data_IF_217584833622
#
_entry.id   IF_217584833622
#
_cell.length_a   1.000
_cell.length_b   1.000
_cell.length_c   1.000
_cell.angle_alpha   90.00
_cell.angle_beta   90.00
_cell.angle_gamma   90.00
#
_symmetry.space_group_name_H-M   'P 1'
#
loop_
_entity.id
_entity.type
_entity.pdbx_description
1 polymer ?
#
# COMPACT_ATOMS: atom_id res chain seq x y z
N UNK A 1 0.80 15.30 19.67
CA UNK A 1 0.61 15.26 21.02
C UNK A 1 -0.72 15.48 21.28
N UNK A 2 -1.26 14.70 21.87
CA UNK A 2 -2.99 14.97 22.14
C UNK A 2 -3.75 16.54 21.93
N UNK A 3 -4.15 16.68 21.19
CA UNK A 3 -5.16 17.71 21.08
C UNK A 3 -5.89 18.47 22.70
N UNK A 4 -5.12 19.19 23.22
CA UNK A 4 -5.38 19.46 24.38
C UNK A 4 -6.80 20.64 24.31
N UNK A 5 -7.87 20.22 23.78
CA UNK A 5 -8.94 20.95 23.84
C UNK A 5 -9.39 21.58 24.79
N UNK A 6 -10.19 20.62 25.44
CA UNK A 6 -10.53 21.20 27.16
C UNK A 6 -9.59 20.76 27.82
N UNK A 7 -9.43 21.29 29.40
CA UNK A 7 -8.72 21.10 30.38
C UNK A 7 -8.82 20.09 31.14
N UNK A 8 -9.51 18.90 30.87
CA UNK A 8 -9.91 17.62 31.70
C UNK A 8 -10.41 16.96 31.26
N UNK A 9 -10.41 15.10 31.45
CA UNK A 9 -11.11 14.31 31.12
C UNK A 9 -12.37 13.98 31.12
N UNK A 10 -13.38 15.18 31.85
CA UNK A 10 -14.21 14.98 32.76
C UNK A 10 -15.04 16.35 31.78
N UNK A 11 -14.87 17.42 31.57
CA UNK A 11 -14.75 18.25 30.47
C UNK A 11 -14.81 17.47 28.79
N UNK A 12 -13.53 17.11 28.29
CA UNK A 12 -13.99 16.23 27.18
C UNK A 12 -15.39 15.14 26.92
N UNK A 13 -14.97 14.12 27.86
CA UNK A 13 -16.28 13.60 27.90
C UNK A 13 -17.53 14.09 28.06
N UNK A 14 -18.14 14.65 28.81
CA UNK A 14 -19.37 15.44 28.43
C UNK A 14 -19.28 15.82 27.22
N UNK A 15 -18.03 16.74 26.78
CA UNK A 15 -18.87 17.40 25.58
C UNK A 15 -18.90 16.70 24.40
N UNK A 16 -18.10 15.31 24.59
CA UNK A 16 -17.68 14.29 23.30
C UNK A 16 -19.24 13.79 23.58
N UNK A 17 -20.23 13.34 24.52
CA UNK A 17 -21.32 12.52 24.47
C UNK A 17 -22.59 13.41 24.35
N UNK A 18 -22.23 14.84 24.76
CA UNK A 18 -23.52 15.80 24.36
C UNK A 18 -22.93 15.95 22.54
N UNK A 19 -21.87 16.40 21.64
CA UNK A 19 -21.54 16.27 20.52
C UNK A 19 -22.46 14.97 19.71
N UNK A 20 -23.23 14.35 20.58
CA UNK A 20 -23.59 13.02 20.11
C UNK A 20 -22.99 11.65 19.88
N UNK A 21 -21.54 11.77 20.13
CA UNK A 21 -20.86 10.19 20.43
C UNK A 21 -21.66 9.32 21.46
N UNK A 22 -21.49 8.32 20.37
CA UNK A 22 -22.12 6.65 21.27
C UNK A 22 -20.96 6.13 20.98
N UNK A 23 -19.84 5.91 21.11
CA UNK A 23 -18.58 4.97 21.43
C UNK A 23 -17.18 5.40 21.15
N UNK A 24 -16.62 5.64 22.31
CA UNK A 24 -15.51 5.86 22.43
C UNK A 24 -14.17 5.36 21.92
N UNK A 25 -13.73 5.13 20.93
CA UNK A 25 -12.34 4.69 20.53
C UNK A 25 -10.95 4.74 21.56
N UNK A 26 -9.97 3.51 22.13
CA UNK A 26 -9.02 3.81 22.89
C UNK A 26 -8.39 4.92 23.75
N UNK A 27 -9.68 6.10 23.59
CA UNK A 27 -9.35 6.44 25.10
C UNK A 27 -9.53 6.30 26.52
N UNK A 28 -8.96 5.68 27.17
CA UNK A 28 -9.16 4.74 28.62
C UNK A 28 -9.78 5.83 29.47
N UNK A 29 -9.05 6.97 29.20
CA UNK A 29 -9.88 7.67 30.55
C UNK A 29 -11.01 8.58 30.61
N UNK A 30 -11.69 8.26 29.11
CA UNK A 30 -13.46 8.48 28.83
C UNK A 30 -13.94 8.26 29.66
N UNK A 31 -13.62 6.75 30.64
CA UNK A 31 -14.40 6.03 31.50
C UNK A 31 -14.65 7.00 32.92
N UNK A 32 -13.19 7.26 33.33
CA UNK A 32 -13.46 8.12 34.52
C UNK A 32 -13.79 9.54 34.88
N UNK A 33 -13.48 9.52 33.25
CA UNK A 33 -13.73 11.33 32.91
C UNK A 33 -15.17 11.28 32.59
N UNK A 34 -16.06 10.00 32.06
CA UNK A 34 -17.71 10.54 32.10
C UNK A 34 -18.19 10.34 33.08
N UNK A 35 -17.69 9.35 34.10
CA UNK A 35 -18.33 9.07 35.46
C UNK A 35 -18.33 10.30 36.25
N UNK A 36 -16.97 11.34 36.08
CA UNK A 36 -16.82 13.01 37.00
C UNK A 36 -18.04 13.44 36.93
N UNK A 37 -17.91 13.55 35.67
CA UNK A 37 -18.65 14.58 34.80
C UNK A 37 -20.29 13.99 35.28
N UNK A 38 -20.93 13.12 35.03
CA UNK A 38 -21.66 12.94 36.02
C UNK A 38 -22.09 12.87 37.44
N UNK A 39 -21.15 13.31 38.11
CA UNK A 39 -20.64 12.93 39.67
C UNK A 39 -20.95 14.98 39.95
N UNK A 40 -20.18 15.58 39.02
CA UNK A 40 -20.44 16.99 39.18
C UNK A 40 -21.49 17.67 38.75
N UNK A 41 -21.96 16.75 37.67
CA UNK A 41 -23.55 17.72 37.49
C UNK A 41 -23.52 17.91 36.22
N UNK A 42 -22.30 18.09 35.47
CA UNK A 42 -22.35 18.53 34.15
C UNK A 42 -22.20 17.85 32.66
N UNK A 43 -22.64 16.36 33.03
CA UNK A 43 -23.44 15.31 32.14
C UNK A 43 -24.58 14.63 33.04
N UNK A 44 -25.57 14.44 32.25
CA UNK A 44 -26.54 13.42 32.91
C UNK A 44 -26.73 12.13 32.74
N UNK A 45 -27.03 11.02 33.77
CA UNK A 45 -27.52 9.53 33.02
C UNK A 45 -28.00 9.69 31.76
N UNK A 46 -28.82 10.22 31.49
CA UNK A 46 -30.27 10.46 30.56
C UNK A 46 -29.55 10.63 29.51
N UNK A 47 -27.95 11.69 29.29
CA UNK A 47 -27.42 11.84 28.30
C UNK A 47 -26.76 10.58 27.58
N UNK A 48 -26.08 9.60 28.69
CA UNK A 48 -25.58 8.70 28.33
C UNK A 48 -26.28 7.75 28.35
N UNK A 49 -27.19 7.26 29.22
CA UNK A 49 -28.05 6.15 28.53
C UNK A 49 -28.77 6.42 26.60
N UNK A 50 -29.36 7.14 26.54
CA UNK A 50 -29.50 7.67 25.10
C UNK A 50 -28.33 6.90 24.44
N UNK A 51 -27.43 7.30 23.95
CA UNK A 51 -25.99 6.65 23.85
C UNK A 51 -26.05 5.10 23.92
N UNK A 52 -26.18 4.27 25.24
CA UNK A 52 -26.07 2.77 25.48
C UNK A 52 -27.37 2.37 24.69
N UNK A 53 -28.27 3.03 24.54
CA UNK A 53 -29.58 2.70 23.96
C UNK A 53 -29.03 2.15 22.49
N UNK A 54 -28.55 3.49 21.90
CA UNK A 54 -27.71 3.43 20.65
C UNK A 54 -26.94 2.18 19.99
N UNK A 55 -26.24 1.76 20.96
CA UNK A 55 -25.28 0.34 20.76
C UNK A 55 -25.98 -0.53 21.19
N UNK A 56 -26.69 -0.53 22.36
CA UNK A 56 -27.90 -1.94 22.36
C UNK A 56 -28.51 -1.86 21.16
N UNK A 57 -29.33 -1.00 20.60
CA UNK A 57 -30.41 -1.52 19.37
C UNK A 57 -29.52 -2.05 18.67
N UNK A 58 -28.02 -1.54 17.82
CA UNK A 58 -27.39 -1.94 17.25
C UNK A 58 -27.17 -3.55 17.03
N UNK A 59 -26.98 -3.94 18.53
CA UNK A 59 -25.96 -5.25 19.08
C UNK A 59 -27.37 -6.17 18.59
N UNK A 60 -28.82 -5.91 19.09
CA UNK A 60 -29.83 -6.68 19.20
C UNK A 60 -30.30 -7.07 17.63
N UNK A 61 -30.36 -5.84 16.49
CA UNK A 61 -30.37 -5.89 15.27
C UNK A 61 -29.11 -6.54 14.87
N UNK A 62 -28.10 -6.73 15.48
CA UNK A 62 -27.06 -7.58 14.54
C UNK A 62 -27.34 -9.16 15.10
N UNK A 63 -28.48 -9.18 16.16
CA UNK A 63 -28.90 -10.64 17.12
C UNK A 63 -27.78 -11.16 17.36
N UNK A 64 -26.81 -10.33 18.05
CA UNK A 64 -25.67 -10.77 18.86
C UNK A 64 -25.71 -11.11 20.04
N UNK A 65 -27.30 -10.82 21.03
CA UNK A 65 -28.03 -11.44 22.25
C UNK A 65 -28.30 -12.82 22.39
N UNK A 66 -28.40 -13.31 21.08
CA UNK A 66 -29.04 -14.88 20.25
C UNK A 66 -27.85 -15.38 20.00
N UNK A 67 -27.16 -14.83 19.44
CA UNK A 67 -25.27 -15.36 18.73
C UNK A 67 -24.45 -14.43 18.64
N UNK A 68 -23.33 -14.44 19.05
CA UNK A 68 -22.28 -13.81 19.46
C UNK A 68 -21.52 -13.83 18.41
N UNK A 69 -21.97 -14.78 17.28
CA UNK A 69 -20.66 -14.91 16.30
C UNK A 69 -19.49 -15.38 15.84
N UNK A 70 -19.40 -16.32 16.78
CA UNK A 70 -17.87 -17.11 17.39
C UNK A 70 -17.56 -17.24 16.26
N UNK A 71 -15.58 -17.07 15.74
CA UNK A 71 -15.10 -18.15 14.57
C UNK A 71 -15.95 -19.45 14.25
N UNK A 72 -15.74 -20.03 13.05
CA UNK A 72 -16.33 -21.12 12.60
C UNK A 72 -14.97 -21.63 11.83
N UNK A 73 -14.01 -22.12 11.98
CA UNK A 73 -13.20 -23.06 11.66
C UNK A 73 -13.50 -24.01 10.30
N UNK A 74 -14.34 -24.22 10.08
CA UNK A 74 -14.63 -25.32 8.94
C UNK A 74 -15.29 -24.11 7.59
N UNK A 75 -15.91 -22.94 8.03
CA UNK A 75 -16.25 -21.61 6.91
C UNK A 75 -15.06 -21.02 6.83
N UNK A 76 -13.73 -20.64 7.93
CA UNK A 76 -12.51 -20.58 7.71
C UNK A 76 -11.97 -21.07 6.26
N UNK A 77 -11.84 -22.36 6.71
CA UNK A 77 -11.00 -23.30 5.78
C UNK A 77 -12.40 -23.38 4.70
N UNK A 78 -13.31 -23.21 4.45
CA UNK A 78 -13.81 -23.26 2.96
C UNK A 78 -13.90 -21.91 2.24
N UNK A 79 -13.65 -20.72 2.99
CA UNK A 79 -13.43 -19.66 2.30
C UNK A 79 -12.51 -18.22 2.59
N UNK A 80 -11.54 -18.75 3.59
CA UNK A 80 -10.45 -18.05 3.88
C UNK A 80 -9.58 -18.23 2.37
N UNK A 81 -9.14 -17.08 1.28
CA UNK A 81 -8.17 -17.50 0.38
C UNK A 81 -8.74 -18.80 -0.54
N UNK A 82 -9.83 -18.82 -0.96
CA UNK A 82 -10.71 -19.56 -1.78
C UNK A 82 -10.76 -19.13 -3.09
N UNK A 83 -10.57 -20.04 -4.29
CA UNK A 83 -10.32 -20.13 -5.50
C UNK A 83 -11.43 -19.35 -6.47
N UNK A 84 -12.44 -18.69 -5.86
CA UNK A 84 -13.58 -18.27 -6.10
C UNK A 84 -13.27 -16.73 -5.87
N UNK A 85 -12.54 -16.49 -4.57
CA UNK A 85 -12.21 -15.20 -3.72
C UNK A 85 -11.43 -14.80 -5.06
N UNK A 86 -9.94 -15.31 -5.16
CA UNK A 86 -8.94 -15.13 -6.11
C UNK A 86 -9.46 -14.89 -7.07
N UNK A 87 -10.56 -15.35 -7.78
CA UNK A 87 -10.93 -15.43 -9.33
C UNK A 87 -11.26 -13.43 -9.47
N UNK A 88 -12.40 -13.72 -8.34
CA UNK A 88 -13.02 -12.07 -8.03
C UNK A 88 -11.91 -11.28 -8.10
N UNK A 89 -11.06 -11.38 -7.16
CA UNK A 89 -9.73 -10.19 -6.74
C UNK A 89 -8.76 -10.04 -7.90
N UNK A 90 -8.49 -10.93 -9.23
CA UNK A 90 -7.90 -10.86 -10.32
C UNK A 90 -8.82 -10.18 -11.28
N UNK A 91 -9.95 -10.59 -11.51
CA UNK A 91 -10.96 -9.48 -11.83
C UNK A 91 -10.86 -8.42 -11.76
N UNK A 92 -11.06 -7.81 -10.28
CA UNK A 92 -10.96 -6.68 -10.02
C UNK A 92 -9.67 -5.98 -10.14
N UNK A 93 -8.70 -6.62 -9.96
CA UNK A 93 -7.15 -6.15 -10.26
C UNK A 93 -6.74 -5.64 -11.56
N UNK A 94 -7.36 -6.44 -12.58
CA UNK A 94 -7.36 -6.03 -14.04
C UNK A 94 -8.29 -4.61 -14.55
N UNK A 95 -9.14 -4.71 -14.07
CA UNK A 95 -9.99 -3.69 -13.91
C UNK A 95 -8.98 -1.98 -13.22
N UNK A 96 -8.99 -2.52 -12.30
CA UNK A 96 -8.17 -0.96 -11.58
C UNK A 96 -7.01 -0.49 -12.03
N UNK A 97 -5.85 -0.98 -13.32
CA UNK A 97 -5.55 -0.77 -13.96
C UNK A 97 -5.27 0.37 -14.77
N UNK A 98 -4.55 1.61 -14.57
CA UNK A 98 -5.11 3.23 -15.87
C UNK A 98 -3.54 3.30 -16.98
N UNK A 99 -3.84 3.06 -17.93
CA UNK A 99 -3.32 2.96 -18.99
C UNK A 99 -2.92 4.83 -19.14
N UNK A 100 -2.42 5.62 -18.41
CA UNK A 100 -2.36 6.73 -18.51
C UNK A 100 -1.69 7.21 -20.09
N UNK A 101 -0.63 6.83 -20.63
CA UNK A 101 0.06 6.99 -22.01
C UNK A 101 0.36 5.98 -22.18
N UNK A 102 0.30 5.94 -24.01
CA UNK A 102 0.69 4.93 -24.67
C UNK A 102 0.97 5.67 -26.31
N UNK A 103 1.93 5.46 -26.46
CA UNK A 103 2.85 5.71 -28.18
C UNK A 103 2.08 4.99 -29.29
N UNK A 104 1.43 3.21 -28.64
CA UNK A 104 1.41 2.32 -29.77
C UNK A 104 2.55 1.13 -29.18
N UNK A 105 3.52 1.23 -28.67
CA UNK A 105 4.18 0.10 -28.01
C UNK A 105 3.21 -0.95 -27.56
N UNK A 106 2.56 -0.95 -26.40
CA UNK A 106 1.67 -1.68 -25.91
C UNK A 106 0.13 -1.91 -27.05
N UNK A 107 -0.07 -3.15 -26.77
CA UNK A 107 0.60 -4.50 -25.78
C UNK A 107 1.85 -4.73 -26.63
N UNK A 108 2.69 -5.29 -26.05
CA UNK A 108 4.02 -5.80 -26.40
C UNK A 108 3.70 -6.96 -27.42
N UNK A 109 3.93 -6.98 -28.41
CA UNK A 109 4.17 -7.93 -29.51
C UNK A 109 2.70 -9.10 -29.98
N UNK A 110 1.98 -8.38 -29.24
CA UNK A 110 0.70 -8.95 -30.05
C UNK A 110 0.04 -9.30 -28.55
N UNK A 111 0.39 -9.07 -26.88
CA UNK A 111 -0.57 -9.25 -25.78
C UNK A 111 -0.89 -10.60 -25.24
N UNK A 112 -2.02 -10.61 -24.10
CA UNK A 112 -2.53 -11.76 -24.19
C UNK A 112 -3.63 -11.97 -24.62
N UNK A 113 -3.82 -13.53 -25.82
CA UNK A 113 -5.15 -13.51 -26.04
C UNK A 113 -6.08 -14.22 -25.18
N UNK A 114 -7.19 -13.78 -25.36
CA UNK A 114 -8.43 -14.37 -24.44
C UNK A 114 -8.50 -15.78 -24.56
N UNK A 115 -8.32 -16.59 -23.98
CA UNK A 115 -8.81 -17.51 -23.58
C UNK A 115 -7.64 -18.87 -24.27
N UNK A 116 -6.03 -18.08 -24.39
CA UNK A 116 -4.84 -18.99 -24.75
C UNK A 116 -4.58 -19.39 -23.31
N UNK A 117 -3.28 -20.19 -23.82
CA UNK A 117 -2.34 -20.96 -22.78
C UNK A 117 -2.21 -20.23 -21.41
N UNK A 118 -2.45 -18.85 -21.27
CA UNK A 118 -1.98 -17.79 -20.68
C UNK A 118 -0.64 -16.96 -20.50
N UNK A 119 0.07 -17.02 -21.79
CA UNK A 119 0.88 -16.64 -22.05
C UNK A 119 0.68 -15.54 -23.31
N UNK A 120 1.40 -14.20 -23.24
CA UNK A 120 1.43 -13.35 -24.21
C UNK A 120 2.12 -14.45 -25.20
N UNK A 121 1.00 -13.63 -26.73
CA UNK A 121 1.98 -14.18 -28.03
C UNK A 121 2.91 -12.86 -28.38
N UNK A 122 4.43 -13.76 -29.38
CA UNK A 122 4.69 -13.19 -29.94
C UNK A 122 5.26 -13.27 -31.22
N UNK A 123 5.94 -12.76 -32.14
CA UNK A 123 6.52 -12.97 -33.46
C UNK A 123 8.11 -13.89 -33.18
N UNK A 124 8.02 -13.85 -32.46
CA UNK A 124 10.02 -14.58 -32.25
C UNK A 124 10.31 -14.40 -30.25
N UNK A 125 11.67 -14.75 -30.03
CA UNK A 125 12.34 -14.79 -28.99
C UNK A 125 12.73 -12.78 -28.78
N UNK A 126 12.31 -12.83 -27.18
CA UNK A 126 12.73 -11.27 -27.12
C UNK A 126 13.47 -11.38 -25.54
N UNK A 127 13.64 -10.16 -24.93
CA UNK A 127 14.30 -9.68 -24.06
C UNK A 127 13.47 -9.09 -23.20
N UNK A 128 13.10 -8.67 -22.22
CA UNK A 128 12.65 -7.92 -21.18
C UNK A 128 13.71 -7.61 -20.47
N UNK A 129 13.97 -6.09 -19.64
CA UNK A 129 14.90 -6.05 -19.17
C UNK A 129 13.42 -5.10 -17.67
N UNK A 130 13.56 -5.98 -16.46
CA UNK A 130 11.96 -5.34 -15.70
C UNK A 130 13.27 -4.99 -14.72
N UNK A 131 13.51 -3.53 -14.33
CA UNK A 131 13.84 -2.85 -13.38
C UNK A 131 13.34 -1.97 -12.54
N UNK A 132 13.55 -1.76 -11.42
CA UNK A 132 13.07 -0.70 -10.37
C UNK A 132 12.44 -1.43 -9.15
N UNK A 133 12.22 -0.54 -7.66
CA UNK A 133 12.88 -1.46 -6.47
C UNK A 133 11.05 -2.17 -6.70
N UNK A 134 10.13 -1.68 -7.12
CA UNK A 134 8.95 -2.05 -6.94
C UNK A 134 8.33 -3.01 -7.64
N UNK A 135 9.10 -3.71 -8.61
CA UNK A 135 8.91 -5.05 -9.35
C UNK A 135 9.06 -6.19 -9.10
N UNK A 136 9.50 -6.72 -7.54
CA UNK A 136 9.02 -7.52 -6.99
C UNK A 136 9.19 -7.18 -5.37
N UNK A 137 8.87 -6.17 -4.74
CA UNK A 137 8.18 -5.79 -3.53
C UNK A 137 6.76 -6.08 -3.22
N UNK A 138 6.47 -7.28 -2.93
CA UNK A 138 5.58 -7.95 -2.52
C UNK A 138 4.59 -7.10 -1.42
N UNK A 139 4.96 -7.13 -0.34
CA UNK A 139 4.23 -6.23 0.78
C UNK A 139 3.96 -4.89 0.92
N UNK A 140 5.14 -4.26 0.20
CA UNK A 140 5.04 -2.22 -0.46
C UNK A 140 3.55 -2.76 -1.88
N UNK A 141 3.52 -3.76 -2.48
CA UNK A 141 2.41 -3.91 -3.80
C UNK A 141 1.24 -3.83 -3.20
N UNK A 142 0.80 -4.84 -2.19
CA UNK A 142 -0.28 -4.72 -0.94
C UNK A 142 -0.58 -3.09 -0.37
N UNK A 143 0.29 -2.65 -0.26
CA UNK A 143 0.43 -0.93 0.62
C UNK A 143 -0.24 -1.11 2.10
N UNK A 144 -0.95 0.26 2.45
CA UNK A 144 -0.97 0.74 3.97
C UNK A 144 -1.90 -0.27 3.84
N UNK A 145 -2.82 -0.65 5.24
CA UNK A 145 -3.57 -1.87 5.98
C UNK A 145 -3.54 -3.08 5.71
N UNK A 146 -2.62 -3.53 5.31
CA UNK A 146 -2.49 -5.04 4.64
C UNK A 146 -1.14 -5.26 5.87
N UNK A 147 -1.14 -7.02 5.96
CA UNK A 147 0.16 -7.61 7.02
C UNK A 147 1.13 -7.18 6.94
N UNK A 148 1.94 -6.79 8.04
CA UNK A 148 2.74 -5.80 8.60
C UNK A 148 3.25 -4.29 8.31
N UNK A 149 1.97 -3.32 7.53
CA UNK A 149 1.76 -2.26 7.45
C UNK A 149 1.97 -1.42 8.75
N UNK A 150 1.93 -1.65 9.83
CA UNK A 150 2.54 -1.59 11.06
C UNK A 150 1.37 -1.24 12.14
N UNK A 151 0.05 -1.39 11.52
CA UNK A 151 -1.45 -1.10 12.59
C UNK A 151 -1.29 -2.79 13.90
N UNK A 152 -0.86 -3.60 13.09
CA UNK A 152 -1.10 -4.53 14.13
C UNK A 152 0.62 -5.77 13.87
N UNK A 153 0.84 -6.33 15.09
CA UNK A 153 2.13 -6.85 15.33
C UNK A 153 1.75 -8.91 15.25
N UNK A 154 0.87 -9.38 14.63
CA UNK A 154 0.65 -10.50 14.93
C UNK A 154 1.11 -11.35 13.52
N UNK A 155 1.71 -10.40 12.44
CA UNK A 155 1.65 -10.99 11.51
C UNK A 155 2.85 -10.55 10.51
N UNK A 156 4.43 -10.43 11.71
CA UNK A 156 5.43 -9.47 11.46
C UNK A 156 5.84 -9.39 10.37
N UNK A 157 6.24 -10.79 9.47
CA UNK A 157 6.72 -10.72 7.70
C UNK A 157 5.73 -10.40 6.97
N UNK A 158 4.41 -10.19 7.40
CA UNK A 158 3.65 -9.52 6.44
C UNK A 158 2.43 -10.66 5.54
N UNK A 159 1.68 -10.38 4.96
CA UNK A 159 0.97 -11.14 4.03
C UNK A 159 1.61 -12.88 3.29
N UNK A 160 1.61 -13.87 3.16
CA UNK A 160 2.48 -14.60 2.60
C UNK A 160 2.82 -14.45 1.31
N UNK A 161 4.10 -14.73 0.88
CA UNK A 161 4.67 -14.74 -0.60
C UNK A 161 4.18 -15.55 -1.46
N UNK A 162 4.05 -16.79 -1.20
CA UNK A 162 3.21 -17.59 -2.28
C UNK A 162 1.77 -17.23 -2.61
N UNK A 163 1.36 -15.99 -1.88
CA UNK A 163 -0.06 -15.90 -2.52
C UNK A 163 -0.18 -14.59 -3.03
N UNK A 164 1.09 -13.52 -3.32
CA UNK A 164 1.41 -12.80 -3.47
C UNK A 164 1.98 -12.79 -5.03
N UNK A 165 1.57 -11.99 -6.12
CA UNK A 165 2.24 -12.07 -7.59
C UNK A 165 2.64 -10.68 -7.61
N UNK A 166 3.84 -10.58 -7.69
CA UNK A 166 4.75 -9.42 -8.13
C UNK A 166 4.40 -9.16 -9.63
N UNK A 167 4.80 -7.63 -10.01
CA UNK A 167 5.11 -7.68 -11.30
C UNK A 167 6.29 -8.34 -12.22
N UNK A 168 7.25 -8.54 -11.39
CA UNK A 168 8.27 -9.66 -11.45
C UNK A 168 7.91 -11.31 -12.01
N UNK A 169 7.02 -11.91 -11.13
CA UNK A 169 6.34 -12.70 -11.07
C UNK A 169 5.22 -13.02 -12.64
N UNK A 170 4.90 -11.75 -12.29
CA UNK A 170 3.51 -11.71 -13.57
C UNK A 170 4.55 -11.74 -15.25
N UNK A 171 5.74 -11.16 -14.99
CA UNK A 171 6.24 -10.98 -16.31
C UNK A 171 6.98 -12.74 -16.25
N UNK A 172 7.32 -13.48 -15.73
CA UNK A 172 7.95 -14.72 -15.68
C UNK A 172 6.80 -15.40 -16.15
N UNK A 173 5.47 -15.66 -15.62
CA UNK A 173 4.56 -16.48 -15.88
C UNK A 173 4.04 -15.80 -17.32
N UNK A 174 3.73 -14.85 -17.79
CA UNK A 174 2.94 -14.51 -18.72
C UNK A 174 3.76 -13.98 -19.96
N UNK A 175 4.89 -13.60 -19.94
CA UNK A 175 5.92 -13.66 -21.16
C UNK A 175 5.65 -14.94 -22.29
N UNK A 176 5.66 -15.09 -23.31
CA UNK A 176 5.67 -15.76 -24.51
C UNK A 176 6.88 -17.26 -23.78
N UNK A 177 7.21 -18.52 -23.94
CA UNK A 177 8.01 -19.60 -23.39
C UNK A 177 9.27 -19.36 -23.80
N UNK A 178 9.79 -18.62 -24.94
CA UNK A 178 10.86 -18.14 -25.10
C UNK A 178 11.57 -17.29 -25.43
N UNK A 179 10.73 -16.29 -24.54
CA UNK A 179 11.24 -14.99 -24.09
C UNK A 179 12.42 -14.88 -22.93
N UNK A 180 12.82 -14.03 -22.76
CA UNK A 180 14.20 -13.78 -21.44
C UNK A 180 13.51 -12.92 -20.58
N UNK A 181 13.50 -12.79 -19.59
CA UNK A 181 13.46 -11.67 -18.44
C UNK A 181 13.82 -11.33 -17.35
N UNK A 182 15.34 -10.67 -17.92
CA UNK A 182 16.29 -10.28 -17.36
C UNK A 182 15.55 -9.12 -15.70
N UNK A 183 16.00 -9.35 -14.66
CA UNK A 183 15.69 -8.57 -13.69
C UNK A 183 16.69 -7.71 -12.75
N UNK A 184 16.43 -6.66 -12.79
CA UNK A 184 17.51 -5.63 -11.61
C UNK A 184 16.77 -4.68 -10.79
N UNK A 185 17.35 -4.62 -9.58
CA UNK A 185 16.15 -3.48 -9.11
C UNK A 185 16.95 -2.07 -9.09
N UNK A 186 17.90 -1.72 -9.81
CA UNK A 186 18.10 -0.57 -10.27
C UNK A 186 17.96 0.72 -9.24
N UNK A 187 17.24 0.88 -8.61
CA UNK A 187 17.33 1.92 -7.35
C UNK A 187 16.50 1.42 -5.73
N UNK A 188 17.32 2.01 -4.90
CA UNK A 188 16.81 2.19 -3.45
C UNK A 188 15.76 3.28 -3.38
N UNK A 189 14.46 3.41 -2.75
CA UNK A 189 13.43 4.50 -2.21
C UNK A 189 14.03 5.01 -0.99
N UNK A 190 13.95 4.82 -0.22
CA UNK A 190 14.68 5.21 0.86
C UNK A 190 15.18 4.32 2.12
N UNK A 191 15.88 4.48 3.40
CA UNK A 191 16.28 4.17 4.36
C UNK A 191 15.66 4.61 5.70
N UNK A 192 15.43 3.87 6.87
CA UNK A 192 14.92 4.03 7.88
C UNK A 192 15.61 3.92 9.36
N UNK A 193 15.39 5.17 10.05
CA UNK A 193 16.27 5.44 10.88
C UNK A 193 15.81 6.02 12.29
N UNK A 194 16.38 5.95 13.43
CA UNK A 194 15.76 6.44 14.68
C UNK A 194 15.39 7.97 14.55
N UNK A 195 14.84 8.23 15.25
CA UNK A 195 14.42 9.62 15.23
C UNK A 195 14.91 10.40 16.27
N UNK A 196 15.90 11.74 15.21
CA UNK A 196 16.91 12.50 16.37
C UNK A 196 16.40 12.84 17.32
N UNK A 197 15.21 12.80 17.89
CA UNK A 197 15.03 13.45 19.23
C UNK A 197 15.06 12.32 20.30
N UNK A 198 15.30 11.46 20.05
CA UNK A 198 15.28 10.22 21.05
C UNK A 198 14.35 8.92 20.30
N UNK A 199 14.81 7.76 20.86
CA UNK A 199 13.84 6.58 20.77
C UNK A 199 12.42 6.69 21.40
N UNK A 200 11.57 7.48 22.26
CA UNK A 200 10.54 7.44 22.93
C UNK A 200 9.67 8.87 23.49
N UNK A 201 8.76 9.19 23.62
CA UNK A 201 8.46 10.10 23.63
C UNK A 201 8.02 10.13 24.55
N UNK A 202 8.13 11.76 25.74
CA UNK A 202 7.94 11.93 26.95
C UNK A 202 7.08 11.17 28.13
N UNK A 203 6.05 10.13 27.27
CA UNK A 203 5.36 9.34 28.02
C UNK A 203 5.51 8.25 27.93
N UNK A 204 6.53 7.76 27.15
CA UNK A 204 7.22 6.39 27.41
C UNK A 204 6.70 5.62 26.06
N UNK A 205 6.09 5.93 24.83
CA UNK A 205 5.48 5.43 23.77
C UNK A 205 6.67 5.65 22.92
N UNK A 206 7.27 4.86 21.96
CA UNK A 206 8.51 4.59 20.95
C UNK A 206 7.83 5.77 19.82
N UNK A 207 8.75 6.85 19.33
CA UNK A 207 8.83 7.63 18.55
C UNK A 207 8.95 6.26 17.09
N UNK A 208 8.03 6.87 15.66
CA UNK A 208 8.66 6.42 14.80
C UNK A 208 9.71 6.89 14.35
N UNK A 209 10.09 5.74 13.38
CA UNK A 209 11.53 5.83 12.89
C UNK A 209 10.94 7.01 11.77
N UNK A 210 12.69 7.56 11.51
CA UNK A 210 12.80 8.57 10.08
C UNK A 210 12.89 7.86 8.88
N UNK A 211 12.34 8.73 7.63
CA UNK A 211 12.90 8.30 7.02
C UNK A 211 14.07 8.92 5.90
N UNK A 212 14.66 8.74 5.22
CA UNK A 212 15.70 9.29 4.42
C UNK A 212 16.05 8.78 3.29
N UNK A 213 15.55 9.71 2.32
CA UNK A 213 15.50 9.35 0.92
C UNK A 213 16.81 8.79 0.63
N UNK A 214 16.79 7.46 -0.21
CA UNK A 214 18.19 7.36 -0.61
C UNK A 214 19.16 8.07 -1.23
N UNK A 215 20.17 7.98 -1.75
CA UNK A 215 21.32 8.62 -2.58
C UNK A 215 21.72 8.01 -3.78
N UNK A 216 21.54 8.29 -4.97
CA UNK A 216 22.11 7.72 -6.37
C UNK A 216 22.88 6.94 -6.17
N UNK A 217 22.40 5.10 -6.51
CA UNK A 217 23.78 4.20 -6.13
C UNK A 217 24.47 3.79 -7.74
N UNK A 218 25.37 4.28 -8.18
CA UNK A 218 25.67 4.29 -9.95
C UNK A 218 26.17 2.86 -9.99
N UNK A 219 25.90 1.81 -8.94
CA UNK A 219 26.28 0.51 -9.19
C UNK A 219 24.69 -0.07 -9.59
N UNK A 220 23.84 -0.16 -8.74
CA UNK A 220 22.83 -0.48 -9.49
C UNK A 220 21.66 0.49 -10.73
N UNK A 221 22.21 1.76 -10.77
CA UNK A 221 21.63 2.21 -11.74
C UNK A 221 22.28 1.24 -12.94
N UNK A 222 24.04 0.90 -12.86
CA UNK A 222 24.47 1.02 -14.12
C UNK A 222 24.18 -0.19 -14.23
N UNK A 223 23.75 -1.90 -13.68
CA UNK A 223 23.24 -2.77 -13.50
C UNK A 223 21.91 -2.74 -14.69
N UNK A 224 21.13 -1.72 -14.00
CA UNK A 224 19.56 -1.81 -14.82
C UNK A 224 20.10 -0.91 -15.86
N UNK A 225 20.81 -0.58 -16.44
CA UNK A 225 21.13 0.08 -17.71
C UNK A 225 21.70 -0.68 -18.44
N UNK A 226 22.70 -1.46 -18.16
CA UNK A 226 23.24 -2.85 -19.04
C UNK A 226 21.81 -3.84 -19.26
N UNK A 227 21.28 -4.21 -18.37
CA UNK A 227 19.64 -5.42 -18.62
C UNK A 227 19.18 -4.32 -19.46
N UNK A 228 19.04 -3.20 -19.84
CA UNK A 228 18.21 -2.20 -21.04
C UNK A 228 18.60 -2.09 -21.82
N UNK A 229 20.08 -2.17 -22.09
CA UNK A 229 21.09 -1.87 -23.32
C UNK A 229 20.82 -3.41 -23.96
N UNK A 230 20.96 -4.58 -23.55
CA UNK A 230 20.44 -5.98 -23.99
C UNK A 230 18.94 -6.42 -24.12
N UNK A 231 18.12 -5.43 -24.12
CA UNK A 231 16.38 -5.83 -23.61
C UNK A 231 15.96 -5.12 -25.07
N UNK A 232 15.16 -6.19 -25.64
CA UNK A 232 14.30 -5.72 -26.13
C UNK A 232 13.34 -4.60 -26.13
N UNK A 233 13.14 -4.61 -24.97
CA UNK A 233 11.83 -3.52 -24.08
C UNK A 233 11.87 -3.87 -22.44
N UNK A 234 12.10 -2.44 -21.82
CA UNK A 234 12.58 -1.73 -20.80
C UNK A 234 10.99 -1.35 -19.85
N UNK A 235 11.04 -2.46 -19.11
CA UNK A 235 10.11 -1.86 -17.93
C UNK A 235 10.46 -1.72 -16.55
N UNK A 236 10.36 -0.12 -16.20
CA UNK A 236 10.43 0.68 -14.65
C UNK A 236 9.11 0.21 -13.88
N UNK A 237 9.47 -0.57 -12.94
CA UNK A 237 8.60 -0.26 -11.62
C UNK A 237 9.08 0.44 -10.74
N UNK A 238 8.30 1.65 -10.22
CA UNK A 238 8.71 2.47 -9.26
C UNK A 238 7.38 3.49 -8.69
N UNK A 239 7.77 3.66 -7.46
CA UNK A 239 6.56 4.14 -6.66
C UNK A 239 6.76 4.52 -5.51
N UNK A 240 6.13 4.12 -4.29
CA UNK A 240 6.03 4.71 -2.95
C UNK A 240 6.46 3.10 -2.03
N UNK A 241 6.40 3.27 -0.61
CA UNK A 241 6.50 2.11 0.10
C UNK A 241 5.93 2.67 1.43
N UNK A 242 5.42 1.37 1.99
CA UNK A 242 4.69 1.67 3.67
C UNK A 242 5.82 2.76 4.21
N UNK A 243 6.90 3.54 4.42
CA UNK A 243 6.93 4.53 5.19
C UNK A 243 6.37 5.60 4.96
N UNK A 244 5.93 5.95 3.18
CA UNK A 244 5.44 7.29 2.97
C UNK A 244 4.10 7.33 2.70
N UNK A 245 3.41 6.47 3.40
CA UNK A 245 1.78 6.25 3.15
C UNK A 245 1.01 5.91 4.50
N UNK A 246 -0.27 6.48 4.72
CA UNK A 246 -0.93 6.28 5.69
C UNK A 246 -0.97 7.51 6.84
N UNK A 247 -1.30 7.31 8.26
CA UNK A 247 -1.87 8.08 9.06
C UNK A 247 -0.10 8.46 9.50
N UNK A 248 -0.41 9.80 9.65
CA UNK A 248 1.20 10.85 9.88
C UNK A 248 2.17 10.60 9.04
N UNK A 249 2.25 10.00 8.02
CA UNK A 249 3.46 10.00 6.98
C UNK A 249 2.64 10.62 5.72
N UNK A 250 2.13 11.93 5.83
CA UNK A 250 1.85 12.58 4.76
C UNK A 250 3.45 12.87 4.40
N UNK A 251 2.82 12.95 2.67
CA UNK A 251 4.05 13.88 1.49
C UNK A 251 3.90 15.06 1.04
N UNK A 252 5.12 15.90 1.12
CA UNK A 252 4.81 17.48 0.62
C UNK A 252 5.30 17.46 -1.22
N UNK A 253 6.03 16.79 -1.09
CA UNK A 253 6.62 17.16 -2.74
C UNK A 253 5.89 16.25 -3.79
N UNK A 254 5.33 15.11 -3.40
CA UNK A 254 4.69 13.89 -4.45
C UNK A 254 5.78 13.62 -5.32
N UNK A 255 7.21 13.53 -4.98
CA UNK A 255 7.86 13.03 -6.07
C UNK A 255 8.30 11.71 -5.71
N UNK A 256 8.71 11.06 -6.65
CA UNK A 256 9.31 9.91 -6.39
C UNK A 256 10.48 9.93 -5.89
N UNK A 257 10.35 9.43 -4.60
CA UNK A 257 11.81 9.59 -3.60
C UNK A 257 13.28 8.32 -3.91
N UNK A 258 14.54 8.59 -3.32
CA UNK A 258 15.52 8.17 -3.93
C UNK A 258 15.32 8.00 -4.77
N UNK A 259 16.55 7.08 -5.65
CA UNK A 259 17.19 6.94 -6.57
C UNK A 259 16.18 6.95 -7.83
N UNK A 260 15.17 6.85 -7.56
CA UNK A 260 13.99 6.02 -8.72
C UNK A 260 13.98 7.33 -9.76
N UNK A 261 14.57 8.73 -9.23
CA UNK A 261 14.73 9.79 -10.42
C UNK A 261 15.66 9.30 -11.50
N UNK A 262 16.82 9.04 -10.54
CA UNK A 262 18.03 8.83 -11.11
C UNK A 262 18.42 7.80 -12.21
N UNK A 263 17.31 6.94 -11.87
CA UNK A 263 17.34 5.27 -12.28
C UNK A 263 16.56 6.03 -13.49
N UNK A 264 15.24 6.56 -13.92
CA UNK A 264 14.03 6.41 -14.86
C UNK A 264 15.15 7.74 -16.13
N UNK A 265 15.61 9.12 -15.22
CA UNK A 265 16.91 9.24 -16.57
C UNK A 265 17.43 8.61 -16.99
N UNK A 266 18.19 7.30 -16.39
CA UNK A 266 19.52 6.97 -17.05
C UNK A 266 18.83 5.97 -17.99
N UNK A 267 17.49 5.15 -17.26
CA UNK A 267 16.80 4.57 -18.37
C UNK A 267 16.53 5.02 -20.26
N UNK A 268 15.46 6.33 -19.71
CA UNK A 268 15.21 6.81 -20.78
C UNK A 268 16.58 7.41 -21.75
N UNK A 269 18.01 7.86 -21.34
CA UNK A 269 18.67 7.94 -22.26
C UNK A 269 19.19 6.85 -22.68
N UNK A 270 18.64 5.75 -22.82
CA UNK A 270 19.23 4.60 -23.16
C UNK A 270 18.67 4.43 -25.32
N UNK A 271 17.43 5.27 -25.28
CA UNK A 271 16.19 5.48 -26.28
C UNK A 271 15.62 4.15 -26.19
N UNK A 272 15.62 2.88 -25.52
CA UNK A 272 15.26 1.73 -26.15
C UNK A 272 13.07 1.87 -25.52
N UNK A 273 12.30 1.33 -25.95
CA UNK A 273 11.31 1.33 -25.43
C UNK A 273 10.75 1.09 -24.38
N UNK A 274 10.95 2.27 -23.70
CA UNK A 274 10.65 2.20 -21.64
C UNK A 274 8.80 2.59 -21.74
N UNK A 275 8.36 1.02 -20.67
CA UNK A 275 7.60 1.51 -20.37
C UNK A 275 7.35 1.41 -18.77
N UNK A 276 6.72 2.74 -18.34
CA UNK A 276 6.78 3.03 -16.57
C UNK A 276 5.70 2.41 -15.88
N UNK A 277 5.68 1.15 -14.95
CA UNK A 277 4.55 1.04 -14.18
C UNK A 277 4.89 1.59 -12.86
N UNK A 278 3.68 2.30 -12.31
CA UNK A 278 3.59 3.19 -11.52
C UNK A 278 2.97 2.44 -10.26
N UNK A 279 3.48 1.97 -9.09
CA UNK A 279 2.85 1.11 -8.01
C UNK A 279 2.87 1.98 -6.85
N UNK A 280 2.35 2.72 -6.56
CA UNK A 280 1.88 3.92 -5.44
C UNK A 280 0.40 3.95 -4.90
N UNK A 281 0.52 4.37 -3.52
CA UNK A 281 -0.61 4.52 -2.74
C UNK A 281 -1.79 5.86 -3.23
N UNK A 282 -0.68 7.07 -4.09
CA UNK A 282 -1.32 7.78 -4.39
C UNK A 282 -0.48 8.37 -5.56
N UNK A 283 -1.48 9.47 -6.34
CA UNK A 283 -0.66 10.44 -7.43
C UNK A 283 0.78 10.51 -7.39
N UNK A 284 1.78 10.34 -7.77
CA UNK A 284 3.22 11.00 -7.70
C UNK A 284 3.57 11.27 -9.08
N UNK A 285 4.43 12.69 -8.90
CA UNK A 285 5.21 13.08 -9.88
C UNK A 285 5.94 12.57 -10.24
N UNK A 286 6.39 12.18 -11.68
CA UNK A 286 7.59 11.82 -12.48
C UNK A 286 7.92 12.59 -12.80
N UNK A 287 9.60 12.50 -12.78
CA UNK A 287 10.56 13.36 -13.67
C UNK A 287 9.89 13.41 -15.19
N UNK A 288 10.63 13.90 -15.80
CA UNK A 288 10.35 14.88 -17.06
C UNK A 288 11.18 13.67 -18.17
N UNK A 289 12.15 13.33 -17.54
CA UNK A 289 12.28 11.98 -18.44
C UNK A 289 11.78 10.47 -18.83
N UNK A 290 10.44 10.68 -17.49
CA UNK A 290 9.48 9.16 -17.86
C UNK A 290 8.21 9.72 -18.63
N UNK A 291 7.70 11.76 -18.85
CA UNK A 291 7.16 11.99 -19.84
C UNK A 291 6.84 11.18 -21.19
N UNK A 292 8.13 10.87 -21.84
CA UNK A 292 8.53 10.48 -23.26
C UNK A 292 8.89 9.17 -23.07
N UNK A 293 8.26 8.51 -21.69
CA UNK A 293 8.45 6.75 -22.04
C UNK A 293 7.26 6.46 -23.21
N UNK A 294 7.49 5.56 -23.99
CA UNK A 294 6.47 4.23 -24.62
C UNK A 294 5.26 4.61 -24.25
N UNK A 295 5.26 4.08 -22.78
CA UNK A 295 3.93 4.12 -22.12
C UNK A 295 4.00 4.49 -20.93
N UNK A 296 2.77 4.80 -20.04
CA UNK A 296 2.88 5.28 -18.31
C UNK A 296 1.45 4.30 -18.22
N UNK A 297 1.41 3.62 -17.08
CA UNK A 297 0.72 2.94 -16.03
C UNK A 297 0.79 2.94 -15.12
N UNK A 298 -0.34 3.29 -14.88
CA UNK A 298 -0.93 3.30 -12.88
C UNK A 298 -1.30 2.36 -12.53
N UNK A 299 -0.86 1.76 -11.40
CA UNK A 299 -1.59 0.49 -11.12
C UNK A 299 -1.85 0.74 -9.40
N UNK A 300 -1.77 1.84 -9.18
CA UNK A 300 -2.17 1.96 -7.21
C UNK A 300 -1.28 0.86 -6.56
N UNK A 301 -2.56 0.14 -5.65
CA UNK A 301 -1.69 -1.05 -5.46
C UNK A 301 -3.19 -2.08 -5.66
N UNK A 302 -2.35 -2.97 -5.99
CA UNK A 302 -3.38 -3.93 -7.15
C UNK A 302 -2.97 -5.21 -6.39
#
# INVERSE_FOLDING_TARGET
WEQKIYADYAQASAAAVRAGNDMVMTTSKFFDGAQEAVAEGTLTEAEIDAAVRRILTLKFELGLFENPRHPDAALQAEFIGSAAHAELNLEAARRSLVLLTNDGTLPLEGGLPEGGDGRATASGPRTIALVGPNADDAQTQLGDWAGSSGQADWLPDGQPRAMIRTVLDGFRDRVPADWTVAYAPGARILDVGPDPEGEFFPDGQPRPEVVVPAAPDPALIGEAVAAAEAADHVVAVVGDRIELIGEGKSTATLELVGDQVALLDALAATGKPLVVVVISSKPLVLPPSALGAAAIVYAANP
#
